data_IF_220113198223
#
_entry.id   IF_220113198223
#
_cell.length_a   1.000
_cell.length_b   1.000
_cell.length_c   1.000
_cell.angle_alpha   90.00
_cell.angle_beta   90.00
_cell.angle_gamma   90.00
#
_symmetry.space_group_name_H-M   'P 1'
#
loop_
_entity.id
_entity.type
_entity.pdbx_description
1 polymer ?
#
# COMPACT_ATOMS: atom_id res chain seq x y z
N UNK A 1 -3.02 52.68 17.57
CA UNK A 1 -1.67 52.49 16.32
C UNK A 1 -1.85 50.97 16.76
N UNK A 2 -1.89 49.50 16.09
CA UNK A 2 -2.24 48.54 16.36
C UNK A 2 -1.23 48.07 15.55
N UNK A 3 -0.36 46.93 17.06
CA UNK A 3 0.46 46.14 16.56
C UNK A 3 0.63 45.33 15.65
N UNK A 4 1.15 44.90 14.81
CA UNK A 4 1.57 43.77 13.72
C UNK A 4 1.44 42.49 14.31
N UNK A 5 -0.13 41.77 14.43
CA UNK A 5 -0.01 40.31 14.87
C UNK A 5 1.03 39.59 14.35
N UNK A 6 2.08 38.61 15.20
CA UNK A 6 3.31 37.91 15.04
C UNK A 6 1.94 37.10 14.69
N UNK A 7 2.10 36.22 13.61
CA UNK A 7 1.65 34.73 13.11
C UNK A 7 2.36 34.16 13.75
N UNK A 8 1.65 33.53 14.42
CA UNK A 8 2.33 32.24 15.51
C UNK A 8 3.30 31.34 14.85
N UNK A 9 4.27 31.36 15.20
CA UNK A 9 5.05 30.01 14.80
C UNK A 9 4.66 28.85 15.16
N UNK A 10 4.63 28.01 14.18
CA UNK A 10 4.35 26.55 14.51
C UNK A 10 4.98 25.91 15.50
N UNK A 11 4.42 25.28 16.81
CA UNK A 11 5.31 25.11 17.59
C UNK A 11 6.74 24.15 16.91
N UNK A 12 8.23 24.52 17.26
CA UNK A 12 9.56 23.25 17.00
C UNK A 12 9.26 22.14 16.51
N UNK A 13 8.61 21.22 17.41
CA UNK A 13 7.71 19.95 17.39
C UNK A 13 7.03 19.89 16.25
N UNK A 14 6.32 20.46 15.18
CA UNK A 14 5.24 20.20 14.41
C UNK A 14 5.70 19.23 13.50
N UNK A 15 7.50 18.71 13.30
CA UNK A 15 7.55 17.88 11.98
C UNK A 15 7.76 16.26 13.19
N UNK A 16 6.98 15.95 12.36
CA UNK A 16 7.57 14.28 12.63
C UNK A 16 8.55 13.82 12.82
N UNK A 17 9.33 13.02 13.90
CA UNK A 17 10.24 12.39 14.17
C UNK A 17 10.71 11.96 12.71
N UNK A 18 12.12 11.68 12.59
CA UNK A 18 12.29 10.95 11.45
C UNK A 18 11.83 9.63 11.10
N UNK A 19 11.91 8.77 12.76
CA UNK A 19 11.39 7.54 12.45
C UNK A 19 9.67 7.97 12.03
N UNK A 20 8.97 8.60 12.57
CA UNK A 20 7.45 8.66 12.12
C UNK A 20 7.18 9.06 10.53
N UNK A 21 8.01 9.69 10.25
CA UNK A 21 8.58 10.35 8.84
C UNK A 21 8.56 8.80 7.98
N UNK A 22 9.42 8.28 8.32
CA UNK A 22 10.07 7.20 7.52
C UNK A 22 8.98 5.70 7.77
N UNK A 23 8.53 5.79 8.81
CA UNK A 23 7.22 4.66 8.73
C UNK A 23 6.32 5.01 7.41
N UNK A 24 5.79 6.45 7.59
CA UNK A 24 4.64 7.26 6.66
C UNK A 24 5.55 7.18 5.07
N UNK A 25 6.93 6.89 5.14
CA UNK A 25 7.21 6.66 3.48
C UNK A 25 7.06 5.45 3.09
N UNK A 26 7.09 4.62 4.25
CA UNK A 26 6.95 3.07 3.85
C UNK A 26 5.49 2.57 3.68
N UNK A 27 4.57 2.94 4.64
CA UNK A 27 3.10 2.89 4.15
C UNK A 27 2.96 3.80 3.18
N UNK A 28 3.08 4.77 2.56
CA UNK A 28 3.07 5.32 1.38
C UNK A 28 3.51 4.48 0.28
N UNK A 29 4.89 3.48 0.13
CA UNK A 29 5.23 3.71 -0.66
C UNK A 29 4.69 2.25 -0.97
N UNK A 30 4.68 1.37 -0.27
CA UNK A 30 3.38 0.03 0.38
C UNK A 30 2.34 -0.06 -0.33
N UNK A 31 1.47 1.58 -0.10
CA UNK A 31 0.44 1.86 -0.93
C UNK A 31 0.23 2.17 -2.19
N UNK A 32 1.03 2.45 -2.63
CA UNK A 32 1.31 2.72 -3.74
C UNK A 32 1.49 1.42 -4.82
N UNK A 33 2.69 0.58 -4.55
CA UNK A 33 2.42 -0.46 -4.96
C UNK A 33 1.70 -1.78 -4.95
N UNK A 34 0.63 -1.55 -3.88
CA UNK A 34 -0.43 -2.06 -3.85
C UNK A 34 -1.38 -1.80 -4.53
N UNK A 35 -1.13 -0.61 -5.89
CA UNK A 35 -2.56 0.16 -6.75
C UNK A 35 -3.39 1.23 -5.86
N UNK A 36 -3.08 1.83 -4.87
CA UNK A 36 -3.51 2.70 -4.14
C UNK A 36 -5.11 2.42 -4.05
N UNK A 37 -5.30 1.26 -3.10
CA UNK A 37 -6.39 1.01 -2.09
C UNK A 37 -7.15 2.25 -1.46
N UNK A 38 -8.66 2.27 -1.60
CA UNK A 38 -8.97 3.61 -0.94
C UNK A 38 -8.97 2.97 0.63
N UNK A 39 -9.14 4.22 1.28
CA UNK A 39 -9.12 3.67 2.65
C UNK A 39 -10.39 3.40 3.20
N UNK A 40 -11.18 3.32 2.47
CA UNK A 40 -12.54 2.48 2.38
C UNK A 40 -12.45 0.75 2.39
N UNK A 41 -12.01 0.83 1.01
CA UNK A 41 -11.30 -0.54 1.24
C UNK A 41 -10.53 -1.29 2.18
N UNK A 42 -9.57 -0.62 2.00
CA UNK A 42 -9.03 -1.12 2.91
C UNK A 42 -9.54 -1.52 4.91
N UNK A 43 -10.16 -0.42 5.45
CA UNK A 43 -10.88 -0.49 6.07
C UNK A 43 -12.00 -1.89 6.17
N UNK A 44 -12.95 -2.03 5.04
CA UNK A 44 -13.60 -3.25 4.37
C UNK A 44 -12.74 -4.62 4.97
N UNK A 45 -11.19 -4.75 4.39
CA UNK A 45 -10.09 -5.76 4.06
C UNK A 45 -9.49 -5.77 5.53
N UNK A 46 -9.53 -5.24 6.71
CA UNK A 46 -9.14 -5.25 7.94
C UNK A 46 -10.18 -5.64 8.68
N UNK A 47 -11.32 -5.61 8.58
CA UNK A 47 -12.71 -6.20 9.05
C UNK A 47 -13.21 -7.62 8.56
N UNK A 48 -12.80 -7.96 7.17
CA UNK A 48 -12.63 -9.45 6.87
C UNK A 48 -11.87 -9.85 7.15
N UNK A 49 -10.61 -9.50 7.58
CA UNK A 49 -9.21 -10.68 7.58
C UNK A 49 -9.77 -10.91 9.00
N UNK A 50 -10.36 -9.70 9.66
CA UNK A 50 -10.63 -9.95 11.56
C UNK A 50 -8.86 -9.90 12.07
N UNK A 51 -8.13 -8.84 11.64
CA UNK A 51 -6.60 -8.79 11.98
C UNK A 51 -6.47 -7.94 13.73
N UNK A 52 -7.97 -7.07 13.81
CA UNK A 52 -7.73 -6.42 14.70
C UNK A 52 -9.14 -6.18 15.01
N UNK A 53 -9.40 -5.69 16.58
CA UNK A 53 -10.45 -5.44 16.85
C UNK A 53 -10.53 -4.42 18.23
N UNK A 54 -11.39 -3.27 18.30
CA UNK A 54 -12.12 -3.39 16.98
C UNK A 54 -11.34 -3.07 15.95
N UNK A 55 -12.33 -3.34 14.80
CA UNK A 55 -11.86 -3.12 13.19
C UNK A 55 -11.60 -1.79 13.04
N UNK A 56 -10.56 -1.37 12.62
CA UNK A 56 -10.45 0.34 12.14
C UNK A 56 -11.28 0.56 10.99
N UNK A 57 -11.65 1.54 11.27
CA UNK A 57 -12.87 2.61 10.56
C UNK A 57 -12.27 3.44 9.53
N UNK A 58 -12.99 3.44 8.88
CA UNK A 58 -12.43 3.96 7.60
C UNK A 58 -11.65 5.49 7.56
N UNK A 59 -11.90 6.48 8.66
CA UNK A 59 -11.26 7.76 9.09
C UNK A 59 -9.96 7.49 9.46
N UNK A 60 -10.01 6.18 10.57
CA UNK A 60 -8.95 5.77 11.34
C UNK A 60 -7.69 5.60 10.14
N UNK A 61 -7.87 4.73 9.34
CA UNK A 61 -7.42 4.30 7.89
C UNK A 61 -6.81 5.78 7.34
N UNK A 62 -8.20 6.44 6.97
CA UNK A 62 -7.51 7.51 6.93
C UNK A 62 -6.49 8.74 7.06
N UNK A 63 -6.50 8.72 8.56
CA UNK A 63 -5.91 9.24 9.52
C UNK A 63 -4.30 9.02 9.82
N UNK A 64 -4.05 7.97 9.23
CA UNK A 64 -3.00 7.07 9.28
C UNK A 64 -1.58 7.71 8.38
N UNK A 65 -2.64 7.81 7.22
CA UNK A 65 -1.64 8.49 6.03
C UNK A 65 -1.79 10.28 5.61
N UNK A 66 -2.49 10.56 6.61
CA UNK A 66 -3.17 11.89 6.11
C UNK A 66 -2.80 12.54 7.39
N UNK A 67 -1.96 12.19 8.64
CA UNK A 67 -2.37 12.72 9.69
C UNK A 67 -0.49 13.16 9.93
N UNK A 68 0.57 13.46 10.93
CA UNK A 68 1.76 13.48 11.29
C UNK A 68 1.66 12.38 12.92
N UNK A 69 0.40 12.60 12.98
CA UNK A 69 0.21 11.59 14.35
C UNK A 69 0.81 9.80 14.58
N UNK A 70 1.65 9.50 15.46
CA UNK A 70 1.84 8.06 14.99
C UNK A 70 0.92 7.30 15.05
N UNK A 71 0.23 6.40 13.96
CA UNK A 71 -0.75 5.01 13.81
C UNK A 71 -0.49 4.18 15.21
N UNK A 72 -1.65 3.29 15.49
CA UNK A 72 -1.19 2.24 16.65
C UNK A 72 -0.42 1.51 15.85
N UNK A 73 0.82 0.80 16.67
CA UNK A 73 1.24 0.05 16.33
C UNK A 73 0.65 -1.52 15.66
N UNK A 74 -0.82 -2.06 15.57
CA UNK A 74 -1.81 -2.84 15.73
C UNK A 74 -2.05 -2.19 14.03
N UNK A 75 -2.77 -1.16 13.81
CA UNK A 75 -3.17 -0.86 12.88
C UNK A 75 -1.64 -0.41 11.28
N UNK A 76 -1.06 -0.33 11.90
CA UNK A 76 0.15 -0.22 10.99
C UNK A 76 0.19 -1.90 10.11
N UNK A 77 0.64 -2.90 11.45
CA UNK A 77 0.69 -4.55 10.75
C UNK A 77 -0.88 -4.86 9.85
N UNK A 78 -2.13 -4.56 10.66
CA UNK A 78 -2.90 -4.28 9.54
C UNK A 78 -3.36 -4.05 8.13
N UNK A 79 -2.71 -2.45 8.24
CA UNK A 79 -2.29 -2.49 6.88
C UNK A 79 -1.23 -2.98 6.12
N UNK A 80 -0.65 -3.37 6.90
CA UNK A 80 0.46 -3.72 5.94
C UNK A 80 0.29 -5.52 5.32
N UNK A 81 -0.51 -5.88 6.18
CA UNK A 81 -1.26 -7.57 6.03
C UNK A 81 -2.09 -7.14 4.70
N UNK A 82 -3.04 -6.04 4.77
CA UNK A 82 -3.83 -6.00 3.50
C UNK A 82 -3.18 -5.40 2.26
N UNK A 83 -2.00 -4.40 2.39
CA UNK A 83 -1.49 -3.45 1.21
C UNK A 83 -0.36 -4.70 0.71
N UNK A 84 -0.20 -5.99 1.85
CA UNK A 84 0.92 -6.38 1.11
C UNK A 84 -0.10 -7.83 0.69
N UNK A 85 -1.58 -8.44 1.16
CA UNK A 85 -2.05 -9.29 0.32
C UNK A 85 -2.85 -8.88 -1.08
N UNK A 86 -2.85 -7.05 -1.15
CA UNK A 86 -3.42 -6.65 -2.04
C UNK A 86 -2.27 -6.81 -3.54
N UNK A 87 -1.10 -5.98 -3.32
CA UNK A 87 0.38 -5.70 -3.56
C UNK A 87 1.15 -7.22 -3.07
N UNK A 88 1.54 -8.02 -4.42
CA UNK A 88 2.04 -9.18 -4.52
C UNK A 88 3.70 -8.68 -3.98
N UNK A 89 3.68 -9.16 -2.75
CA UNK A 89 5.16 -9.33 -2.44
C UNK A 89 5.74 -10.72 -3.24
N UNK A 90 6.74 -10.74 -3.47
CA UNK A 90 7.24 -11.89 -4.46
C UNK A 90 7.34 -13.06 -3.50
N UNK A 91 7.31 -13.07 -2.08
CA UNK A 91 7.86 -14.24 -1.23
C UNK A 91 6.97 -14.42 0.12
N UNK A 92 6.71 -15.04 0.96
CA UNK A 92 6.40 -14.78 2.21
C UNK A 92 7.61 -14.23 3.05
N UNK A 93 8.54 -14.34 2.51
CA UNK A 93 9.78 -14.17 3.95
C UNK A 93 10.45 -12.04 3.29
N UNK A 94 9.76 -11.76 2.30
CA UNK A 94 9.86 -10.53 2.26
C UNK A 94 8.57 -9.84 2.62
N UNK A 95 7.52 -10.43 2.90
CA UNK A 95 6.40 -9.96 3.98
C UNK A 95 6.89 -10.09 5.34
N UNK A 96 7.35 -11.05 5.80
CA UNK A 96 7.89 -11.26 7.29
C UNK A 96 8.62 -9.92 7.28
N UNK A 97 9.96 -9.89 6.43
CA UNK A 97 10.91 -8.77 6.32
C UNK A 97 10.26 -7.33 6.87
N UNK A 98 8.96 -7.07 5.93
CA UNK A 98 8.19 -6.04 5.72
C UNK A 98 8.07 -5.24 7.04
N UNK A 99 7.22 -6.25 7.53
CA UNK A 99 6.90 -6.17 8.89
C UNK A 99 7.60 -6.01 9.78
N UNK A 100 8.71 -6.94 9.94
CA UNK A 100 9.41 -6.48 10.99
C UNK A 100 10.41 -4.91 11.18
N UNK A 101 10.81 -5.07 9.60
CA UNK A 101 11.23 -3.28 9.17
C UNK A 101 10.54 -2.34 9.91
N UNK A 102 8.92 -2.64 9.86
CA UNK A 102 7.67 -1.27 9.79
C UNK A 102 7.83 -1.44 11.63
N UNK A 103 7.50 -2.65 12.16
CA UNK A 103 7.55 -2.73 13.92
C UNK A 103 8.64 -2.17 14.24
N UNK A 104 9.80 -2.54 13.83
CA UNK A 104 11.36 -1.85 14.48
C UNK A 104 11.19 0.04 13.77
N UNK A 105 10.49 0.50 12.61
CA UNK A 105 10.63 1.93 13.05
C UNK A 105 9.70 2.12 13.79
N UNK A 106 8.65 1.34 13.68
CA UNK A 106 7.30 1.97 15.13
C UNK A 106 8.01 2.21 16.26
N UNK A 107 8.24 0.89 16.83
CA UNK A 107 8.93 1.38 18.06
C UNK A 107 10.29 2.39 18.34
N UNK A 108 10.80 2.80 17.43
CA UNK A 108 11.73 4.02 17.33
C UNK A 108 11.03 5.39 17.02
N UNK A 109 10.14 5.45 16.60
CA UNK A 109 8.50 6.47 16.54
C UNK A 109 7.99 6.45 17.49
N UNK A 110 7.66 5.79 18.40
CA UNK A 110 6.99 5.55 19.57
C UNK A 110 8.03 6.25 20.74
N UNK A 111 9.17 6.05 20.70
CA UNK A 111 10.32 6.54 21.77
C UNK A 111 10.53 7.82 21.20
N UNK A 112 10.68 8.05 20.42
CA UNK A 112 11.30 9.74 19.74
C UNK A 112 9.55 10.83 20.32
N UNK A 113 8.52 9.80 20.74
CA UNK A 113 7.23 11.05 21.22
C UNK A 113 7.04 10.98 22.41
N UNK A 114 8.10 10.24 23.33
CA UNK A 114 8.08 10.13 24.74
C UNK A 114 9.71 10.90 24.82
N UNK A 115 9.88 11.49 24.24
CA UNK A 115 11.65 12.11 24.51
C UNK A 115 12.61 11.19 25.20
N UNK A 116 12.88 9.67 24.80
CA UNK A 116 13.65 8.71 24.98
C UNK A 116 14.30 8.30 23.78
N UNK A 117 15.39 10.02 23.53
CA UNK A 117 15.93 10.11 22.43
C UNK A 117 17.87 10.51 22.93
N UNK A 118 18.26 9.34 22.72
CA UNK A 118 20.07 9.50 22.90
C UNK A 118 20.68 8.22 22.15
N UNK A 119 19.63 8.13 20.27
CA UNK A 119 20.82 7.30 19.48
C UNK A 119 20.41 6.97 18.54
N UNK A 120 18.84 6.67 18.04
CA UNK A 120 18.25 5.92 17.34
C UNK A 120 18.11 6.56 16.44
N UNK A 121 18.76 6.77 15.43
CA UNK A 121 19.22 7.76 14.31
C UNK A 121 20.14 7.07 13.20
N UNK A 122 20.00 5.85 13.34
CA UNK A 122 20.53 4.68 12.40
C UNK A 122 19.40 4.26 11.48
N UNK A 123 20.02 4.59 10.53
CA UNK A 123 18.62 4.17 9.06
C UNK A 123 18.69 2.48 9.41
N UNK A 124 17.59 2.50 9.61
CA UNK A 124 17.25 0.82 9.57
C UNK A 124 17.50 0.56 7.99
N UNK A 125 18.78 -0.57 7.86
CA UNK A 125 18.70 -1.11 6.54
C UNK A 125 17.75 -1.69 5.92
N UNK A 126 17.08 -2.62 6.58
CA UNK A 126 15.82 -3.51 5.97
C UNK A 126 14.75 -2.65 4.86
N UNK A 127 14.39 -1.10 5.53
CA UNK A 127 13.44 -0.29 5.24
C UNK A 127 13.72 0.59 4.12
N UNK A 128 15.27 0.75 4.03
CA UNK A 128 16.12 1.50 2.98
C UNK A 128 15.92 0.31 1.68
N UNK A 129 16.02 -0.95 1.78
CA UNK A 129 15.49 -2.16 0.43
C UNK A 129 14.44 -2.03 0.21
N UNK A 130 13.23 -1.76 0.96
CA UNK A 130 11.66 -1.37 0.61
C UNK A 130 11.72 -0.15 0.25
N UNK A 131 12.24 0.67 0.12
CA UNK A 131 11.88 2.34 -0.30
C UNK A 131 12.97 2.36 -1.41
N UNK A 132 14.03 1.49 -1.70
CA UNK A 132 14.71 1.57 -3.07
C UNK A 132 14.01 1.50 -4.06
N UNK A 133 14.54 1.74 -5.66
CA UNK A 133 14.32 1.80 -6.90
C UNK A 133 14.37 0.17 -7.10
N UNK A 134 14.90 -0.57 -6.22
CA UNK A 134 15.08 -2.23 -6.73
C UNK A 134 14.69 -2.73 -5.65
N UNK A 135 13.72 -2.64 -5.22
CA UNK A 135 12.94 -2.82 -3.81
C UNK A 135 12.33 -3.77 -3.97
N UNK A 136 11.90 -5.27 -3.62
CA UNK A 136 11.53 -6.29 -3.88
C UNK A 136 9.66 -6.09 -3.61
N UNK A 137 9.38 -5.07 -3.39
CA UNK A 137 8.03 -4.97 -3.95
C UNK A 137 7.77 -4.40 -5.15
N UNK A 138 7.18 -5.34 -5.78
CA UNK A 138 6.57 -5.52 -7.10
C UNK A 138 5.64 -4.50 -7.60
N UNK A 139 6.23 -3.49 -8.46
CA UNK A 139 5.29 -2.41 -9.14
C UNK A 139 4.23 -3.20 -9.64
N UNK A 140 3.06 -3.12 -9.37
CA UNK A 140 1.65 -3.05 -9.90
C UNK A 140 1.22 -2.33 -10.96
N UNK A 141 1.48 -2.95 -12.51
CA UNK A 141 1.08 -2.33 -13.50
C UNK A 141 -0.26 -2.54 -14.06
N UNK A 142 -1.36 -1.92 -13.47
CA UNK A 142 -2.76 -2.38 -13.37
C UNK A 142 -3.08 -1.34 -14.94
N UNK A 143 -3.96 -2.26 -15.54
CA UNK A 143 -4.78 -1.73 -17.21
C UNK A 143 -5.78 -1.26 -16.52
N UNK A 144 -6.40 -0.85 -17.28
CA UNK A 144 -8.35 -0.58 -17.08
C UNK A 144 -8.60 -1.60 -18.19
N UNK A 145 -10.23 -2.13 -17.73
CA UNK A 145 -10.52 -3.32 -18.62
C UNK A 145 -10.48 -2.44 -19.38
N UNK A 146 -10.85 -1.04 -20.28
CA UNK A 146 -11.01 -0.95 -21.58
C UNK A 146 -9.31 -0.76 -22.32
N UNK A 147 -8.40 -0.72 -21.37
CA UNK A 147 -6.95 -0.90 -21.51
C UNK A 147 -6.67 -2.45 -22.17
N UNK A 148 -7.34 -3.32 -21.35
CA UNK A 148 -6.60 -4.44 -21.59
C UNK A 148 -7.88 -5.04 -22.86
N UNK A 149 -9.07 -4.71 -23.01
CA UNK A 149 -10.10 -4.69 -24.22
C UNK A 149 -9.08 -4.33 -25.47
N UNK A 150 -8.09 -3.16 -25.99
CA UNK A 150 -7.55 -2.66 -26.76
C UNK A 150 -6.32 -4.03 -26.83
N UNK A 151 -5.53 -4.34 -26.06
CA UNK A 151 -4.86 -5.12 -25.82
C UNK A 151 -5.31 -6.54 -26.77
N UNK A 152 -6.31 -6.80 -26.48
CA UNK A 152 -6.98 -8.37 -26.37
C UNK A 152 -7.85 -8.39 -27.60
N UNK A 153 -7.95 -7.34 -28.00
CA UNK A 153 -9.06 -7.17 -29.35
C UNK A 153 -10.49 -7.23 -28.46
N UNK A 154 -10.89 -7.15 -27.60
CA UNK A 154 -11.94 -7.48 -27.18
C UNK A 154 -13.20 -6.11 -26.87
N UNK A 155 -14.13 -6.61 -26.82
CA UNK A 155 -15.20 -5.46 -26.08
C UNK A 155 -15.11 -5.14 -24.74
N UNK A 156 -14.78 -4.39 -23.87
CA UNK A 156 -14.86 -4.01 -21.98
C UNK A 156 -15.67 -4.83 -21.51
N UNK A 157 -16.48 -5.29 -22.23
CA UNK A 157 -17.69 -6.23 -21.42
C UNK A 157 -17.14 -7.75 -21.50
N UNK A 158 -16.60 -7.92 -22.69
CA UNK A 158 -16.33 -9.27 -22.70
C UNK A 158 -14.87 -9.31 -21.65
N UNK A 159 -13.91 -8.02 -21.32
CA UNK A 159 -12.89 -8.30 -20.64
C UNK A 159 -13.42 -8.13 -19.10
N UNK A 160 -14.55 -8.01 -18.45
CA UNK A 160 -15.66 -8.00 -17.41
C UNK A 160 -15.50 -9.23 -17.33
N UNK A 161 -15.84 -9.84 -18.35
CA UNK A 161 -16.83 -11.30 -18.17
C UNK A 161 -15.44 -11.85 -17.76
N UNK A 162 -14.37 -12.20 -18.64
CA UNK A 162 -13.21 -13.19 -18.05
C UNK A 162 -13.04 -12.65 -16.37
N UNK A 163 -12.89 -10.83 -16.24
CA UNK A 163 -12.20 -11.12 -14.89
C UNK A 163 -13.06 -11.56 -14.09
N UNK A 164 -14.72 -11.68 -13.88
CA UNK A 164 -15.34 -12.46 -13.11
C UNK A 164 -15.48 -13.80 -13.19
N UNK A 165 -15.31 -14.15 -14.42
CA UNK A 165 -14.96 -15.63 -14.53
C UNK A 165 -13.40 -16.28 -13.86
N UNK A 166 -12.85 -15.37 -13.39
CA UNK A 166 -11.18 -15.94 -12.67
C UNK A 166 -10.26 -16.11 -14.12
N UNK A 167 -10.86 -16.03 -15.79
CA UNK A 167 -9.67 -16.38 -16.43
C UNK A 167 -8.64 -15.18 -16.90
N UNK A 168 -9.04 -13.90 -16.01
CA UNK A 168 -7.99 -12.85 -16.06
C UNK A 168 -7.91 -12.28 -14.93
N UNK A 169 -6.87 -12.49 -14.50
CA UNK A 169 -6.69 -11.75 -12.91
C UNK A 169 -7.01 -10.42 -13.21
N UNK A 170 -7.79 -9.71 -11.89
CA UNK A 170 -8.36 -8.44 -11.73
C UNK A 170 -8.01 -8.31 -10.41
N UNK A 171 -7.23 -6.86 -10.23
CA UNK A 171 -7.60 -6.21 -8.99
C UNK A 171 -8.59 -5.44 -8.51
N UNK A 172 -9.29 -5.62 -7.32
CA UNK A 172 -10.17 -4.49 -7.03
C UNK A 172 -9.45 -3.32 -6.24
N UNK A 173 -9.70 -2.32 -7.29
CA UNK A 173 -8.74 -1.01 -7.05
C UNK A 173 -10.04 0.20 -6.22
N UNK A 174 -10.89 0.01 -6.05
CA UNK A 174 -12.23 0.47 -5.73
C UNK A 174 -13.62 -0.34 -5.25
N UNK A 175 -14.94 -0.04 -4.80
CA UNK A 175 -15.99 -1.05 -4.85
C UNK A 175 -16.51 -1.35 -5.94
N UNK A 176 -16.40 -0.33 -6.97
CA UNK A 176 -17.19 -0.49 -8.26
C UNK A 176 -16.17 -0.68 -9.69
N UNK A 177 -14.49 -0.28 -9.42
CA UNK A 177 -13.73 -0.66 -10.33
C UNK A 177 -12.64 -1.91 -9.98
N UNK A 178 -12.50 -2.75 -11.23
CA UNK A 178 -11.59 -3.23 -11.21
C UNK A 178 -10.14 -3.03 -12.53
N UNK A 179 -9.34 -3.91 -11.97
CA UNK A 179 -8.07 -3.84 -12.96
C UNK A 179 -7.40 -5.02 -13.39
N UNK A 180 -7.03 -4.87 -14.51
CA UNK A 180 -5.96 -6.50 -15.09
C UNK A 180 -4.85 -6.00 -14.57
N UNK A 181 -4.08 -7.01 -14.11
CA UNK A 181 -2.96 -7.16 -13.65
C UNK A 181 -1.94 -6.81 -15.21
N UNK A 182 -0.92 -6.22 -15.90
CA UNK A 182 -0.59 -6.59 -17.05
C UNK A 182 0.11 -7.67 -17.35
N UNK A 183 0.63 -8.25 -16.37
CA UNK A 183 1.54 -9.21 -16.35
C UNK A 183 0.17 -10.51 -16.55
N UNK A 184 -0.67 -10.70 -15.84
CA UNK A 184 -1.94 -11.52 -16.34
C UNK A 184 -2.04 -11.45 -17.44
N UNK A 185 -2.46 -9.88 -18.31
CA UNK A 185 -2.46 -10.09 -19.50
C UNK A 185 -1.75 -10.56 -20.54
N UNK A 186 -0.42 -10.02 -20.38
CA UNK A 186 0.42 -11.02 -20.89
C UNK A 186 0.16 -12.65 -21.00
N UNK A 187 0.26 -13.05 -19.95
CA UNK A 187 0.45 -14.67 -19.52
C UNK A 187 -0.79 -14.96 -20.50
N UNK A 188 -2.44 -14.14 -20.43
CA UNK A 188 -3.38 -15.03 -21.06
C UNK A 188 -3.15 -14.70 -23.03
N UNK A 189 -2.18 -13.73 -23.38
CA UNK A 189 -1.95 -12.78 -24.35
C UNK A 189 -1.18 -14.63 -24.98
N UNK A 190 -0.22 -14.56 -24.30
CA UNK A 190 0.90 -15.80 -24.91
C UNK A 190 -0.01 -17.27 -24.22
N UNK A 191 -1.07 -17.33 -23.47
CA UNK A 191 -2.11 -18.99 -23.84
C UNK A 191 -2.67 -19.12 -24.88
N UNK A 192 -3.19 -17.84 -25.09
CA UNK A 192 -3.77 -17.76 -26.54
C UNK A 192 -2.65 -17.89 -27.97
N UNK A 193 -1.72 -17.60 -27.68
CA UNK A 193 -1.06 -17.63 -29.02
C UNK A 193 -0.65 -19.14 -28.77
N UNK A 194 -0.13 -20.16 -27.38
CA UNK A 194 -0.18 -21.41 -27.90
C UNK A 194 -0.88 -22.54 -27.97
N UNK A 195 -2.28 -21.91 -27.54
CA UNK A 195 -3.39 -22.86 -28.18
C UNK A 195 -3.97 -22.25 -29.40
N UNK A 196 -3.28 -21.67 -30.03
CA UNK A 196 -3.46 -20.77 -31.40
C UNK A 196 -2.72 -21.91 -32.53
N UNK A 197 -2.16 -22.96 -32.66
CA UNK A 197 -1.41 -23.42 -33.34
C UNK A 197 -1.76 -24.68 -33.87
N UNK A 198 -3.12 -25.23 -33.38
CA UNK A 198 -3.71 -26.21 -33.93
C UNK A 198 -5.38 -25.53 -34.79
N UNK A 199 -4.62 -25.25 -36.12
CA UNK A 199 -5.22 -24.68 -37.11
C UNK A 199 -4.96 -25.33 -38.43
#
# INVERSE_FOLDING_TARGET
>A
MASPGRLAQPPADAFPSRAAARLNALLHHVHLRAGRPSSRQMAIMIKRQGVMSPPASHSTVYDAFATVRLPSQQLVVALLDVLTEVGLLRNSADRESLKQGAADSWLRAAAAETGADDGLDEALPELQTFLSPNSPLRELSLVTPEEAGQVLRLPPAEVQRLMDSHELEAVQVSPRRQRVLAEALQAYLDRIREGGIAS
#
